data_IF_667621671957
#
_entry.id   IF_667621671957
#
_cell.length_a   1.000
_cell.length_b   1.000
_cell.length_c   1.000
_cell.angle_alpha   90.00
_cell.angle_beta   90.00
_cell.angle_gamma   90.00
#
_symmetry.space_group_name_H-M   'P 1'
#
loop_
_entity.id
_entity.type
_entity.pdbx_description
1 polymer ?
#
# COMPACT_ATOMS: atom_id res chain seq x y z
N UNK A 1 24.17 -9.61 -6.05
CA UNK A 1 23.78 -10.49 -7.33
C UNK A 1 22.40 -10.56 -7.67
N UNK A 2 22.08 -9.70 -8.82
CA UNK A 2 20.20 -9.51 -9.16
C UNK A 2 19.95 -10.80 -9.76
N UNK A 3 19.13 -11.27 -9.05
CA UNK A 3 18.55 -12.60 -9.12
C UNK A 3 17.63 -12.16 -10.65
N UNK A 4 18.55 -12.24 -11.53
CA UNK A 4 17.34 -11.74 -13.09
C UNK A 4 17.09 -13.39 -13.19
N UNK A 5 16.22 -13.99 -13.06
CA UNK A 5 15.58 -15.46 -13.18
C UNK A 5 15.03 -15.01 -14.51
N UNK A 6 15.54 -14.81 -15.40
CA UNK A 6 15.34 -15.00 -17.08
C UNK A 6 14.74 -16.56 -16.69
N UNK A 7 13.53 -16.74 -16.58
CA UNK A 7 12.91 -17.53 -17.48
C UNK A 7 12.13 -17.73 -18.99
N UNK A 8 13.34 -18.60 -19.11
CA UNK A 8 12.92 -18.71 -20.83
C UNK A 8 11.69 -19.36 -20.56
N UNK A 9 10.74 -18.16 -21.24
CA UNK A 9 9.27 -19.06 -21.14
C UNK A 9 8.64 -20.00 -22.46
N UNK A 10 8.99 -20.94 -22.70
CA UNK A 10 8.77 -21.79 -23.80
C UNK A 10 7.83 -21.60 -24.72
N UNK A 11 6.32 -21.13 -24.17
CA UNK A 11 4.87 -21.06 -24.47
C UNK A 11 4.82 -19.47 -24.62
N UNK A 12 3.77 -19.50 -25.55
CA UNK A 12 2.91 -17.97 -25.18
C UNK A 12 1.66 -17.99 -24.35
N UNK A 13 1.17 -19.46 -23.56
CA UNK A 13 0.51 -19.74 -22.77
C UNK A 13 1.14 -19.08 -21.48
N UNK A 14 2.44 -19.96 -21.08
CA UNK A 14 3.42 -20.15 -20.31
C UNK A 14 3.94 -18.23 -19.92
N UNK A 15 4.20 -17.60 -20.90
CA UNK A 15 4.32 -15.97 -20.44
C UNK A 15 3.44 -15.54 -19.89
N UNK A 16 1.65 -15.46 -20.52
CA UNK A 16 0.52 -15.53 -19.68
C UNK A 16 0.47 -15.80 -18.18
N UNK A 17 0.48 -16.68 -18.56
CA UNK A 17 0.71 -17.29 -17.00
C UNK A 17 1.57 -16.55 -16.16
N UNK A 18 2.84 -16.50 -16.43
CA UNK A 18 3.80 -15.72 -15.25
C UNK A 18 3.65 -14.27 -15.16
N UNK A 19 3.42 -13.89 -16.15
CA UNK A 19 3.14 -12.18 -16.12
C UNK A 19 1.95 -12.05 -15.13
N UNK A 20 0.59 -12.87 -15.13
CA UNK A 20 -0.30 -12.79 -14.49
C UNK A 20 -0.02 -13.02 -12.90
N UNK A 21 0.96 -14.00 -12.70
CA UNK A 21 1.60 -14.50 -11.47
C UNK A 21 2.06 -13.54 -10.97
N UNK A 22 3.13 -12.81 -11.59
CA UNK A 22 4.31 -11.19 -11.08
C UNK A 22 2.83 -10.37 -10.95
N UNK A 23 2.00 -9.94 -11.73
CA UNK A 23 0.86 -8.78 -11.43
C UNK A 23 0.41 -9.07 -10.15
N UNK A 24 -0.18 -10.59 -9.99
CA UNK A 24 -0.68 -10.94 -8.63
C UNK A 24 0.16 -10.64 -7.26
N UNK A 25 1.77 -10.70 -7.12
CA UNK A 25 2.47 -11.02 -6.21
C UNK A 25 2.85 -9.18 -6.41
N UNK A 26 2.85 -8.38 -7.15
CA UNK A 26 2.62 -6.74 -7.00
C UNK A 26 1.72 -6.26 -6.77
N UNK A 27 0.29 -6.72 -6.82
CA UNK A 27 -1.16 -6.35 -6.11
C UNK A 27 -1.08 -6.68 -4.70
N UNK A 28 -0.06 -8.15 -4.51
CA UNK A 28 -0.48 -8.33 -2.89
C UNK A 28 0.18 -7.72 -2.07
N UNK A 29 1.70 -7.25 -2.49
CA UNK A 29 2.43 -5.99 -2.19
C UNK A 29 2.19 -5.13 -1.71
N UNK A 30 1.26 -4.40 -2.87
CA UNK A 30 0.23 -3.19 -2.52
C UNK A 30 -1.00 -3.31 -1.51
N UNK A 31 -1.39 -4.44 -1.66
CA UNK A 31 -2.17 -4.86 -0.40
C UNK A 31 -1.49 -4.43 0.83
N UNK A 32 -0.52 -5.01 1.01
CA UNK A 32 0.27 -5.14 2.48
C UNK A 32 0.75 -3.56 2.85
N UNK A 33 1.35 -2.97 1.75
CA UNK A 33 1.68 -1.25 1.79
C UNK A 33 0.10 -0.42 2.25
N UNK A 34 -0.91 -0.78 1.77
CA UNK A 34 -1.83 -0.03 2.41
C UNK A 34 -2.76 -0.42 3.78
N UNK A 35 -2.50 -1.83 3.93
CA UNK A 35 -2.53 -2.26 5.01
C UNK A 35 -1.71 -1.48 6.30
N UNK A 36 -0.59 -1.51 5.80
CA UNK A 36 0.57 -0.77 6.91
C UNK A 36 0.56 0.78 6.75
N UNK A 37 0.16 1.27 5.73
CA UNK A 37 -0.18 3.02 5.75
C UNK A 37 -1.63 3.48 6.68
N UNK A 38 -2.62 2.32 6.39
CA UNK A 38 -3.99 2.34 7.14
C UNK A 38 -3.75 2.29 8.85
N UNK A 39 -2.61 1.27 9.15
CA UNK A 39 -2.07 1.31 10.61
C UNK A 39 -1.62 2.11 11.05
N UNK A 40 -0.68 3.16 10.50
CA UNK A 40 0.19 3.69 11.01
C UNK A 40 -0.66 5.15 10.83
N UNK A 41 -2.01 5.10 10.59
CA UNK A 41 -2.70 6.64 10.44
C UNK A 41 -3.80 6.57 11.53
N UNK A 42 -3.98 7.30 13.01
CA UNK A 42 -4.44 6.82 13.84
C UNK A 42 -6.26 7.25 14.06
N UNK A 43 -6.12 8.69 12.58
CA UNK A 43 -8.12 8.49 12.40
C UNK A 43 -8.57 7.05 11.59
N UNK A 44 -7.56 6.51 11.23
CA UNK A 44 -8.00 4.84 10.46
C UNK A 44 -8.45 4.32 11.11
N UNK A 45 -7.50 3.99 12.81
CA UNK A 45 -7.43 2.97 13.98
C UNK A 45 -8.49 2.51 14.34
N UNK A 46 -9.54 3.11 14.51
CA UNK A 46 -10.97 3.08 14.78
C UNK A 46 -11.74 1.91 14.66
N UNK A 47 -12.47 0.98 15.70
CA UNK A 47 -13.27 -0.01 15.25
C UNK A 47 -14.77 -0.29 14.51
N UNK A 48 -14.69 1.16 13.60
CA UNK A 48 -15.69 1.75 13.15
C UNK A 48 -15.12 1.45 11.48
N UNK A 49 -13.87 1.57 11.50
CA UNK A 49 -12.64 1.68 10.14
C UNK A 49 -11.95 0.61 9.97
N UNK A 50 -11.69 -0.31 11.03
CA UNK A 50 -10.97 -1.49 11.10
C UNK A 50 -12.26 -2.81 10.75
N UNK A 51 -12.99 -2.57 11.41
CA UNK A 51 -14.44 -4.04 11.01
C UNK A 51 -14.90 -3.95 9.29
N UNK A 52 -14.89 -2.43 8.60
CA UNK A 52 -15.50 -2.37 8.11
C UNK A 52 -14.24 -1.19 6.86
N UNK A 53 -13.27 -1.74 6.46
CA UNK A 53 -12.76 -1.35 5.47
C UNK A 53 -13.05 0.10 4.75
N UNK A 54 -11.72 1.00 5.53
CA UNK A 54 -11.21 2.22 4.82
C UNK A 54 -10.79 2.28 3.22
N UNK A 55 -11.68 2.58 2.47
CA UNK A 55 -11.69 2.44 1.03
C UNK A 55 -10.42 3.27 0.69
N UNK A 56 -8.96 2.36 -0.57
CA UNK A 56 -7.91 2.46 -0.43
C UNK A 56 -8.07 4.54 -1.24
N UNK A 57 -9.07 4.99 -1.34
CA UNK A 57 -9.02 6.53 -1.61
C UNK A 57 -8.80 7.17 -0.14
N UNK A 58 -10.20 7.05 1.00
CA UNK A 58 -9.91 7.27 2.34
C UNK A 58 -8.23 7.02 2.61
N UNK A 59 -7.61 6.08 2.65
CA UNK A 59 -6.75 6.04 2.89
C UNK A 59 -5.78 6.94 3.11
N UNK A 60 -5.40 7.25 1.13
CA UNK A 60 -4.53 8.04 1.09
C UNK A 60 -5.17 9.72 1.41
N UNK A 61 -6.20 9.68 1.31
CA UNK A 61 -7.02 11.25 1.70
C UNK A 61 -6.64 11.61 3.28
N UNK A 62 -6.64 10.25 3.92
CA UNK A 62 -6.30 10.44 5.61
C UNK A 62 -5.19 10.48 6.09
N UNK A 63 -4.69 9.67 5.09
CA UNK A 63 -2.80 10.15 5.38
C UNK A 63 -2.49 11.50 4.80
N UNK A 64 -2.85 12.11 3.88
CA UNK A 64 -2.43 13.13 3.84
C UNK A 64 -2.44 14.36 4.52
N UNK A 65 -4.23 14.21 4.80
CA UNK A 65 -4.75 15.15 6.01
C UNK A 65 -3.69 14.88 7.56
N UNK A 66 -3.03 13.38 7.81
CA UNK A 66 -2.54 13.43 8.88
C UNK A 66 -1.38 13.88 8.65
N UNK A 67 -0.38 13.50 7.55
CA UNK A 67 0.99 14.58 7.31
C UNK A 67 0.52 16.05 7.64
N UNK A 68 -0.16 16.77 6.97
CA UNK A 68 -0.27 17.90 7.16
C UNK A 68 -0.47 18.43 8.41
N UNK A 69 -1.16 17.52 8.83
CA UNK A 69 -1.77 18.23 10.47
C UNK A 69 -0.37 18.09 11.68
N UNK A 70 0.41 16.83 11.31
CA UNK A 70 1.65 16.90 12.39
C UNK A 70 2.81 17.87 11.65
N UNK A 71 2.89 18.33 10.75
CA UNK A 71 3.65 18.83 10.31
C UNK A 71 3.48 21.00 10.70
N UNK A 72 2.01 20.87 10.50
CA UNK A 72 1.59 22.46 11.86
C UNK A 72 1.55 22.31 12.80
N UNK A 73 1.42 20.75 13.49
CA UNK A 73 1.46 20.95 15.06
C UNK A 73 3.09 20.92 15.44
N UNK A 74 3.96 20.19 14.63
CA UNK A 74 5.62 20.59 14.94
C UNK A 74 5.74 21.77 14.69
N UNK A 75 5.42 22.51 13.83
CA UNK A 75 5.87 24.09 13.69
C UNK A 75 4.98 24.86 14.29
N UNK A 76 3.98 25.03 15.14
CA UNK A 76 3.77 25.50 16.65
C UNK A 76 4.26 25.15 17.82
N UNK A 77 5.01 24.23 18.22
CA UNK A 77 5.46 23.46 18.76
C UNK A 77 6.81 23.79 19.15
N UNK A 78 7.84 24.26 17.96
CA UNK A 78 9.04 25.04 17.67
C UNK A 78 8.92 26.26 18.01
N UNK A 79 7.93 26.98 18.25
CA UNK A 79 7.56 28.47 18.51
C UNK A 79 7.68 28.92 19.80
#
# INVERSE_FOLDING_TARGET
MSENDDIEVDSDADKRAHHNALERKRRDHIKDSFHGLRDSVPALQGEKCSLFQASRAQILDKATEYIQFMRQKNHTHQM
#
